data_IF_064320711648
#
_entry.id   IF_064320711648
#
_cell.length_a   1.000
_cell.length_b   1.000
_cell.length_c   1.000
_cell.angle_alpha   90.00
_cell.angle_beta   90.00
_cell.angle_gamma   90.00
#
_symmetry.space_group_name_H-M   'P 1'
#
loop_
_entity.id
_entity.type
_entity.pdbx_description
1 polymer ?
#
# COMPACT_ATOMS: atom_id res chain seq x y z
N UNK A 1 -66.56 32.77 -42.21
CA UNK A 1 -65.82 31.80 -42.81
C UNK A 1 -64.01 31.78 -42.51
N UNK A 2 -63.25 31.98 -41.51
CA UNK A 2 -61.72 32.26 -42.16
C UNK A 2 -61.76 31.84 -40.41
N UNK A 3 -60.63 30.44 -41.24
CA UNK A 3 -59.52 29.08 -39.94
C UNK A 3 -58.42 30.00 -39.84
N UNK A 4 -58.25 30.00 -38.97
CA UNK A 4 -56.94 31.17 -37.78
C UNK A 4 -56.24 29.59 -38.03
N UNK A 5 -55.26 29.42 -38.56
CA UNK A 5 -54.25 28.17 -38.27
C UNK A 5 -53.28 29.26 -37.26
N UNK A 6 -53.47 29.17 -35.54
CA UNK A 6 -51.94 29.46 -35.02
C UNK A 6 -50.58 28.25 -34.94
N UNK A 7 -49.63 28.88 -35.81
CA UNK A 7 -48.42 28.23 -36.09
C UNK A 7 -47.74 28.85 -34.99
N UNK A 8 -47.42 28.53 -33.74
CA UNK A 8 -46.67 28.71 -32.80
C UNK A 8 -45.36 27.76 -32.84
N UNK A 9 -44.58 28.57 -34.16
CA UNK A 9 -43.21 28.22 -34.15
C UNK A 9 -42.13 28.79 -33.06
N UNK A 10 -41.96 27.91 -32.13
CA UNK A 10 -40.83 27.66 -30.73
C UNK A 10 -39.84 28.05 -31.37
N UNK A 11 -39.38 29.17 -31.83
CA UNK A 11 -37.37 29.81 -32.08
C UNK A 11 -36.81 29.22 -30.91
N UNK A 12 -36.46 27.98 -30.98
CA UNK A 12 -35.44 27.92 -30.06
C UNK A 12 -33.77 28.69 -30.41
N UNK A 13 -33.58 30.01 -29.29
CA UNK A 13 -32.32 30.39 -29.86
C UNK A 13 -31.39 29.54 -29.84
N UNK A 14 -29.91 30.47 -30.90
CA UNK A 14 -29.20 29.34 -30.93
C UNK A 14 -28.26 29.42 -29.82
N UNK A 15 -27.94 29.98 -28.09
CA UNK A 15 -27.06 30.04 -26.91
C UNK A 15 -27.68 28.64 -26.50
N UNK A 16 -29.04 28.20 -26.15
CA UNK A 16 -29.60 27.21 -25.48
C UNK A 16 -29.13 25.98 -25.48
N UNK A 17 -28.74 25.72 -26.81
CA UNK A 17 -28.49 23.84 -27.28
C UNK A 17 -26.97 23.96 -27.35
N UNK A 18 -26.21 24.72 -27.17
CA UNK A 18 -24.88 24.47 -27.02
C UNK A 18 -24.30 24.77 -25.49
N UNK A 19 -25.19 25.29 -24.69
CA UNK A 19 -25.39 25.02 -23.42
C UNK A 19 -25.29 23.76 -22.75
N UNK A 20 -26.42 23.17 -23.18
CA UNK A 20 -27.03 21.80 -23.12
C UNK A 20 -26.19 20.45 -23.24
N UNK A 21 -25.58 20.80 -24.75
CA UNK A 21 -24.58 20.01 -25.35
C UNK A 21 -23.32 19.87 -24.08
N UNK A 22 -23.22 20.79 -23.70
CA UNK A 22 -21.26 21.07 -23.23
C UNK A 22 -21.76 20.82 -21.81
N UNK A 23 -22.86 20.60 -20.97
CA UNK A 23 -23.32 19.87 -20.26
C UNK A 23 -23.41 18.58 -20.01
N UNK A 24 -23.78 18.07 -21.15
CA UNK A 24 -24.22 16.37 -21.45
C UNK A 24 -22.67 15.64 -21.45
N UNK A 25 -21.83 16.53 -22.49
CA UNK A 25 -20.36 15.73 -22.81
C UNK A 25 -19.29 15.95 -21.26
N UNK A 26 -19.95 17.12 -19.93
CA UNK A 26 -19.15 16.93 -19.23
C UNK A 26 -19.93 16.00 -18.13
N UNK A 27 -21.16 15.45 -18.23
CA UNK A 27 -21.94 14.47 -17.84
C UNK A 27 -21.05 13.01 -18.18
N UNK A 28 -21.25 12.65 -19.59
CA UNK A 28 -20.46 11.70 -19.88
C UNK A 28 -19.11 11.71 -19.63
N UNK A 29 -18.19 12.44 -19.70
CA UNK A 29 -16.72 12.28 -19.75
C UNK A 29 -16.52 11.99 -17.57
N UNK A 30 -17.42 12.87 -16.66
CA UNK A 30 -17.31 12.64 -15.94
C UNK A 30 -17.32 10.54 -15.48
N UNK A 31 -18.86 10.55 -15.98
CA UNK A 31 -18.91 8.88 -16.02
C UNK A 31 -18.16 8.57 -16.55
N UNK A 32 -17.27 8.70 -17.60
CA UNK A 32 -16.30 7.48 -18.27
C UNK A 32 -15.09 7.66 -17.41
N UNK A 33 -14.78 8.84 -16.48
CA UNK A 33 -13.63 8.92 -15.80
C UNK A 33 -13.81 8.24 -14.55
N UNK A 34 -15.19 7.42 -14.08
CA UNK A 34 -15.48 7.06 -12.75
C UNK A 34 -15.65 5.50 -13.46
N UNK A 35 -15.59 5.26 -15.04
CA UNK A 35 -15.65 3.95 -14.54
C UNK A 35 -14.56 3.09 -15.18
N UNK A 36 -13.70 4.15 -15.76
CA UNK A 36 -11.89 3.83 -15.92
C UNK A 36 -11.60 3.44 -14.65
N UNK A 37 -11.56 4.61 -13.57
CA UNK A 37 -10.90 4.44 -12.19
C UNK A 37 -11.77 2.78 -12.01
N UNK A 38 -13.39 2.47 -11.77
CA UNK A 38 -13.80 1.06 -11.66
C UNK A 38 -12.76 -0.14 -12.18
N UNK A 39 -12.55 -0.16 -13.52
CA UNK A 39 -12.01 -0.98 -14.40
C UNK A 39 -10.62 -1.69 -14.10
N UNK A 40 -9.53 -0.08 -13.64
CA UNK A 40 -8.16 -0.34 -13.12
C UNK A 40 -8.37 -0.55 -11.99
N UNK A 41 -8.96 -0.67 -10.47
CA UNK A 41 -9.45 -1.00 -9.49
C UNK A 41 -9.32 -2.34 -9.33
N UNK A 42 -10.34 -2.51 -10.46
CA UNK A 42 -10.64 -3.98 -10.69
C UNK A 42 -9.29 -5.22 -11.40
N UNK A 43 -8.67 -4.62 -12.11
CA UNK A 43 -7.85 -5.09 -12.65
C UNK A 43 -6.42 -5.23 -11.44
N UNK A 44 -6.14 -4.24 -10.37
CA UNK A 44 -5.07 -4.20 -9.52
C UNK A 44 -5.68 -5.53 -8.78
N UNK A 45 -6.51 -5.33 -8.37
CA UNK A 45 -7.47 -6.80 -7.53
C UNK A 45 -6.95 -8.16 -8.03
N UNK A 46 -7.40 -8.24 -9.65
CA UNK A 46 -7.23 -9.30 -9.89
C UNK A 46 -5.73 -9.73 -10.44
N UNK A 47 -4.74 -8.12 -10.14
CA UNK A 47 -3.08 -8.33 -10.76
C UNK A 47 -2.71 -9.36 -9.24
N UNK A 48 -3.39 -8.38 -8.38
CA UNK A 48 -2.93 -8.70 -6.69
C UNK A 48 -3.48 -10.20 -6.77
N UNK A 49 -4.43 -10.96 -6.77
CA UNK A 49 -5.15 -12.07 -6.05
C UNK A 49 -3.58 -12.91 -6.91
N UNK A 50 -3.94 -12.85 -8.32
CA UNK A 50 -3.15 -14.30 -9.35
C UNK A 50 -1.33 -14.09 -8.50
N UNK A 51 -0.89 -12.67 -7.92
CA UNK A 51 0.31 -12.76 -7.65
C UNK A 51 0.57 -13.40 -6.46
N UNK A 52 -0.27 -13.11 -5.73
CA UNK A 52 -0.06 -13.82 -4.03
C UNK A 52 -0.24 -15.17 -4.73
N UNK A 53 -0.83 -15.81 -5.94
CA UNK A 53 -1.11 -17.34 -5.93
C UNK A 53 0.13 -17.84 -6.53
N UNK A 54 0.77 -16.59 -7.65
CA UNK A 54 2.23 -17.43 -7.98
C UNK A 54 3.50 -17.27 -6.51
N UNK A 55 3.06 -16.88 -5.54
CA UNK A 55 4.03 -16.49 -4.66
C UNK A 55 3.94 -18.00 -3.75
N UNK A 56 2.38 -18.09 -3.28
CA UNK A 56 2.18 -19.33 -2.22
C UNK A 56 2.81 -20.49 -3.52
N UNK A 57 3.02 -20.76 -5.04
CA UNK A 57 3.66 -21.62 -5.69
C UNK A 57 5.11 -21.17 -5.56
N UNK A 58 5.77 -20.33 -5.02
CA UNK A 58 7.27 -20.37 -5.48
C UNK A 58 7.69 -19.50 -6.87
N UNK A 59 6.71 -19.04 -7.74
CA UNK A 59 6.88 -18.60 -8.97
C UNK A 59 6.96 -16.83 -8.23
N UNK A 60 8.44 -16.89 -8.05
CA UNK A 60 9.01 -15.18 -7.96
C UNK A 60 9.05 -14.05 -8.71
N UNK A 61 9.17 -14.56 -10.52
CA UNK A 61 8.99 -13.83 -11.21
C UNK A 61 7.91 -13.10 -11.41
N UNK A 62 6.98 -14.74 -11.90
CA UNK A 62 5.68 -14.23 -12.35
C UNK A 62 4.47 -13.55 -11.21
N UNK A 63 4.89 -13.93 -9.84
CA UNK A 63 4.52 -13.18 -8.76
C UNK A 63 4.88 -11.67 -8.76
N UNK A 64 6.41 -10.96 -8.98
CA UNK A 64 6.98 -9.61 -9.40
C UNK A 64 6.11 -9.11 -10.50
N UNK A 65 5.95 -9.60 -11.29
CA UNK A 65 5.54 -9.32 -12.68
C UNK A 65 4.10 -8.83 -12.29
N UNK A 66 2.85 -9.48 -11.54
CA UNK A 66 1.29 -9.36 -11.46
C UNK A 66 1.78 -8.82 -10.36
N UNK A 67 2.41 -8.22 -9.43
CA UNK A 67 2.81 -6.93 -8.22
C UNK A 67 2.57 -5.70 -8.76
N UNK A 68 3.57 -5.77 -10.04
CA UNK A 68 3.83 -4.33 -10.90
C UNK A 68 2.54 -4.01 -11.39
N UNK A 69 1.71 -4.84 -12.16
CA UNK A 69 0.53 -4.91 -12.94
C UNK A 69 -0.33 -4.18 -12.06
N UNK A 70 -0.31 -4.95 -10.47
CA UNK A 70 -1.17 -4.56 -9.73
C UNK A 70 -1.01 -3.18 -9.39
N UNK A 71 -0.09 -2.26 -9.10
CA UNK A 71 0.84 -1.39 -8.97
C UNK A 71 0.61 -0.17 -9.82
N UNK A 72 0.43 -0.57 -10.41
CA UNK A 72 0.62 0.58 -12.30
C UNK A 72 -0.98 0.49 -12.23
N UNK A 73 -1.84 -0.32 -12.13
CA UNK A 73 -3.43 -0.29 -11.83
C UNK A 73 -3.92 1.06 -10.75
N UNK A 74 -3.09 0.60 -9.44
CA UNK A 74 -3.53 1.24 -8.52
C UNK A 74 -2.07 1.68 -7.55
N UNK A 75 -1.34 2.38 -7.72
CA UNK A 75 -0.33 2.80 -6.97
C UNK A 75 -0.32 3.28 -5.66
N UNK A 76 -1.47 3.57 -4.85
CA UNK A 76 -1.66 3.44 -3.40
C UNK A 76 -2.24 2.07 -2.79
N UNK A 77 -2.09 0.92 -3.57
CA UNK A 77 -2.18 -0.75 -2.92
C UNK A 77 -1.25 -0.38 -2.42
N UNK A 78 -1.07 -0.42 -0.74
CA UNK A 78 0.16 -0.71 0.08
C UNK A 78 0.16 -2.65 0.32
N UNK A 79 -1.04 -2.94 0.08
CA UNK A 79 -0.62 -4.57 0.12
C UNK A 79 -0.04 -5.33 -1.36
N UNK A 80 -0.28 -4.87 -2.72
CA UNK A 80 0.80 -5.06 -3.21
C UNK A 80 1.92 -4.46 -2.83
N UNK A 81 2.56 -3.61 -2.64
CA UNK A 81 4.12 -2.74 -2.43
C UNK A 81 4.41 -4.04 -1.13
N UNK A 82 3.79 -4.25 -0.48
CA UNK A 82 4.33 -4.75 0.98
C UNK A 82 4.04 -6.80 0.34
N UNK A 83 3.66 -7.18 -0.55
CA UNK A 83 3.88 -8.81 -0.74
C UNK A 83 5.10 -8.32 -2.03
N UNK A 84 4.92 -7.39 -2.90
CA UNK A 84 5.80 -7.13 -3.73
C UNK A 84 7.83 -7.48 -2.58
N UNK A 85 7.59 -6.51 -1.75
CA UNK A 85 8.98 -6.76 -1.03
C UNK A 85 8.87 -8.03 -0.41
N UNK A 86 8.43 -8.76 0.06
CA UNK A 86 8.29 -9.94 0.95
C UNK A 86 8.59 -10.88 -0.44
N UNK A 87 8.23 -10.77 -1.59
CA UNK A 87 8.30 -11.60 -3.05
C UNK A 87 10.28 -11.42 -3.01
N UNK A 88 10.43 -10.15 -3.23
CA UNK A 88 12.07 -9.78 -3.28
C UNK A 88 13.16 -10.16 -2.35
N UNK A 89 12.47 -9.98 -0.92
CA UNK A 89 13.01 -10.81 0.40
C UNK A 89 13.38 -11.86 0.33
N UNK A 90 12.60 -12.66 -0.10
CA UNK A 90 12.45 -14.29 -0.33
C UNK A 90 13.84 -14.28 -1.82
N UNK A 91 14.02 -13.48 -2.18
CA UNK A 91 15.27 -13.80 -3.67
C UNK A 91 16.32 -13.01 -2.82
N UNK A 92 16.61 -12.74 -1.88
CA UNK A 92 17.38 -12.08 -1.18
C UNK A 92 18.31 -10.62 -1.88
N UNK A 93 16.84 -10.45 -2.92
CA UNK A 93 17.51 -9.10 -3.31
C UNK A 93 16.58 -8.00 -1.92
N UNK A 94 17.66 -7.77 -0.88
CA UNK A 94 16.98 -6.76 0.30
C UNK A 94 16.69 -4.87 -0.06
N UNK A 95 17.72 -4.75 -1.34
CA UNK A 95 17.05 -3.55 -1.49
C UNK A 95 15.80 -3.50 -2.15
N UNK A 96 15.57 -4.20 -3.07
CA UNK A 96 14.53 -4.08 -3.37
C UNK A 96 13.03 -4.00 -2.80
N UNK A 97 13.51 -5.31 -1.56
CA UNK A 97 12.51 -5.36 -0.68
C UNK A 97 12.39 -3.91 0.51
N UNK A 98 13.59 -3.21 0.71
CA UNK A 98 13.34 -2.07 1.46
C UNK A 98 12.66 -1.31 0.59
N UNK A 99 12.66 -0.97 -0.33
CA UNK A 99 11.89 0.09 -1.23
C UNK A 99 10.71 -0.10 -0.96
N UNK A 100 10.27 -1.69 -1.43
CA UNK A 100 9.01 -1.76 -1.61
C UNK A 100 8.07 -1.56 0.12
N UNK A 101 8.92 -1.78 1.17
CA UNK A 101 8.22 -1.99 2.52
C UNK A 101 7.95 -0.47 2.73
N UNK A 102 8.50 0.66 1.97
CA UNK A 102 8.64 1.74 2.52
C UNK A 102 7.39 2.51 1.41
N UNK A 103 7.13 2.12 0.28
CA UNK A 103 6.25 2.33 -0.31
C UNK A 103 5.32 2.02 0.60
N UNK A 104 4.77 0.55 0.75
CA UNK A 104 3.83 -0.06 1.25
C UNK A 104 3.57 1.22 2.99
N UNK A 105 4.44 1.43 3.71
CA UNK A 105 4.38 2.33 4.30
C UNK A 105 3.97 3.58 4.17
N UNK A 106 4.19 4.53 2.75
CA UNK A 106 3.71 5.79 2.55
C UNK A 106 2.23 5.37 2.06
N UNK A 107 1.60 4.18 1.86
CA UNK A 107 0.76 4.34 1.68
C UNK A 107 -0.55 4.11 2.44
N UNK A 108 -0.38 2.96 3.61
CA UNK A 108 -0.45 2.44 4.68
C UNK A 108 0.20 2.70 6.15
N UNK A 109 1.03 3.81 6.71
CA UNK A 109 1.72 3.93 7.48
C UNK A 109 1.33 3.25 9.33
N UNK A 110 0.39 2.72 9.43
CA UNK A 110 -0.22 1.91 10.22
C UNK A 110 -0.10 0.49 10.18
N UNK A 111 0.24 -0.40 9.43
CA UNK A 111 0.38 -1.64 9.97
C UNK A 111 1.99 -2.13 10.38
N UNK A 112 2.22 -2.47 11.54
CA UNK A 112 3.34 -2.74 12.77
C UNK A 112 4.11 -3.58 11.63
N UNK A 113 3.22 -5.06 10.84
CA UNK A 113 3.89 -5.79 10.71
C UNK A 113 4.70 -4.90 9.26
N UNK A 114 4.46 -4.31 8.32
CA UNK A 114 5.32 -3.91 7.55
C UNK A 114 6.59 -2.94 7.61
N UNK A 115 6.30 -2.53 9.22
CA UNK A 115 7.71 -1.53 9.53
C UNK A 115 8.25 -3.07 10.39
N UNK A 116 7.84 -3.98 10.81
CA UNK A 116 8.71 -5.05 11.34
C UNK A 116 10.19 -5.52 10.06
N UNK A 117 9.24 -6.28 8.86
CA UNK A 117 9.47 -6.44 7.80
C UNK A 117 10.55 -5.83 7.48
N UNK A 118 10.34 -4.23 7.33
CA UNK A 118 11.29 -3.25 6.84
C UNK A 118 12.74 -3.12 7.69
N UNK A 119 12.50 -2.94 9.06
CA UNK A 119 13.47 -3.25 10.07
C UNK A 119 14.17 -4.53 10.14
N UNK A 120 13.47 -5.68 9.58
CA UNK A 120 14.54 -7.12 9.18
C UNK A 120 15.53 -6.79 7.99
N UNK A 121 14.93 -6.19 7.03
CA UNK A 121 15.64 -5.92 5.49
C UNK A 121 16.92 -4.95 5.59
N UNK A 122 16.49 -3.99 7.05
CA UNK A 122 17.65 -2.84 7.11
C UNK A 122 19.17 -3.62 8.17
N UNK A 123 18.57 -4.21 8.90
CA UNK A 123 19.38 -5.25 9.45
C UNK A 123 20.39 -6.16 8.43
N UNK A 124 20.05 -6.58 7.84
CA UNK A 124 20.54 -7.74 6.53
C UNK A 124 21.44 -6.99 5.47
N UNK A 125 21.22 -5.40 5.40
CA UNK A 125 21.93 -4.34 4.75
C UNK A 125 22.82 -3.83 5.81
N UNK A 126 23.06 -4.39 7.00
CA UNK A 126 23.78 -3.47 7.93
C UNK A 126 23.08 -2.43 8.48
N UNK A 127 22.41 -1.48 7.99
CA UNK A 127 21.40 0.05 8.05
C UNK A 127 20.96 -0.35 9.87
N UNK A 128 21.76 -0.20 10.45
CA UNK A 128 21.02 -0.63 11.80
C UNK A 128 20.32 0.61 12.25
N UNK A 129 21.25 2.00 12.21
CA UNK A 129 19.88 2.94 12.31
C UNK A 129 18.69 2.96 12.03
N UNK A 130 18.34 2.64 10.99
CA UNK A 130 16.99 2.67 9.90
C UNK A 130 16.51 1.35 10.46
N UNK A 131 16.99 0.44 11.22
CA UNK A 131 16.67 -0.64 11.63
C UNK A 131 15.99 -0.21 12.95
N UNK A 132 16.65 0.27 13.97
CA UNK A 132 15.99 0.88 15.08
C UNK A 132 15.00 1.75 15.11
N UNK A 133 15.13 2.49 13.97
CA UNK A 133 13.56 3.51 13.17
C UNK A 133 12.79 2.89 13.01
N UNK A 134 12.99 1.30 12.10
CA UNK A 134 11.62 1.01 11.68
C UNK A 134 11.11 -0.18 12.90
N UNK A 135 12.13 -0.24 13.84
CA UNK A 135 11.46 -1.71 15.14
C UNK A 135 10.26 -0.95 15.83
N UNK A 136 11.53 0.65 16.25
CA UNK A 136 11.15 1.16 17.21
C UNK A 136 9.23 1.81 16.61
N UNK A 137 8.98 2.18 15.61
CA UNK A 137 7.63 2.05 14.87
C UNK A 137 6.63 1.04 15.33
N UNK A 138 7.63 -0.29 14.87
CA UNK A 138 6.43 -1.68 15.00
C UNK A 138 6.13 -1.81 16.08
N UNK A 139 7.09 -1.74 17.19
CA UNK A 139 6.51 -1.73 18.75
C UNK A 139 5.77 -0.71 19.03
N UNK A 140 5.76 0.50 18.67
CA UNK A 140 4.67 1.61 18.95
C UNK A 140 3.60 1.73 18.67
N UNK A 141 3.70 1.15 17.35
CA UNK A 141 1.96 0.37 16.81
C UNK A 141 1.29 -0.56 17.35
N UNK A 142 2.49 -1.69 17.87
CA UNK A 142 1.80 -3.06 18.64
C UNK A 142 2.63 -3.42 19.76
N UNK A 143 2.46 -3.12 20.85
CA UNK A 143 3.59 -3.21 21.78
C UNK A 143 3.47 -4.91 22.57
N UNK A 144 2.85 -5.61 21.36
CA UNK A 144 2.91 -6.65 22.34
C UNK A 144 3.44 -7.68 21.49
N UNK A 145 4.67 -7.23 20.05
CA UNK A 145 5.47 -7.84 19.32
C UNK A 145 6.93 -7.94 19.92
N UNK A 146 6.81 -8.98 20.88
CA UNK A 146 8.14 -9.35 21.80
C UNK A 146 9.65 -9.58 20.75
N UNK A 147 8.96 -9.93 19.24
CA UNK A 147 10.22 -10.55 18.52
C UNK A 147 10.94 -8.94 17.61
N UNK A 148 9.96 -7.67 17.37
CA UNK A 148 10.31 -6.60 16.99
C UNK A 148 10.83 -5.67 18.14
N UNK A 149 11.32 -5.82 19.73
CA UNK A 149 11.57 -5.70 20.61
C UNK A 149 13.01 -6.67 21.08
N UNK A 150 13.49 -7.42 20.17
CA UNK A 150 14.41 -8.32 20.44
C UNK A 150 14.94 -7.95 19.48
N UNK A 151 14.68 -7.84 18.13
CA UNK A 151 15.27 -7.23 17.06
C UNK A 151 15.76 -6.03 17.22
N UNK A 152 15.31 -5.01 18.10
CA UNK A 152 15.43 -3.57 18.49
C UNK A 152 16.49 -3.66 19.16
N UNK A 153 16.77 -4.53 20.08
CA UNK A 153 17.61 -4.81 20.94
C UNK A 153 19.06 -5.07 20.41
N UNK A 154 18.97 -6.00 19.51
CA UNK A 154 19.88 -6.32 18.44
C UNK A 154 21.10 -5.08 17.46
N UNK A 155 19.72 -4.69 16.73
CA UNK A 155 20.43 -3.23 16.32
C UNK A 155 20.95 -1.95 17.03
N UNK A 156 20.80 -1.78 18.46
CA UNK A 156 21.00 -0.97 18.84
C UNK A 156 22.24 -1.57 19.90
N UNK A 157 22.28 -3.07 20.19
CA UNK A 157 23.29 -3.31 20.29
C UNK A 157 24.86 -3.55 19.34
N UNK A 158 24.41 -3.44 18.04
CA UNK A 158 25.79 -3.37 17.60
C UNK A 158 25.99 -2.05 17.01
N UNK A 159 25.00 -0.75 17.42
CA UNK A 159 25.46 0.73 17.41
C UNK A 159 26.45 1.01 18.96
N UNK A 160 26.49 0.15 19.46
CA UNK A 160 26.77 -0.13 20.90
C UNK A 160 26.34 0.55 21.68
N UNK A 161 25.13 1.54 21.80
CA UNK A 161 24.09 1.47 22.55
C UNK A 161 23.39 0.51 23.56
N UNK A 162 24.60 0.32 24.60
CA UNK A 162 24.06 -1.47 25.54
C UNK A 162 23.15 -1.10 26.81
N UNK A 163 23.20 0.37 27.32
CA UNK A 163 21.90 0.63 28.12
C UNK A 163 20.20 0.14 27.14
N UNK A 164 20.22 1.24 26.13
CA UNK A 164 19.02 1.18 25.37
C UNK A 164 18.77 -0.24 24.68
N UNK A 165 19.58 -1.15 24.59
CA UNK A 165 19.72 -2.15 24.24
C UNK A 165 18.87 -3.13 25.14
N UNK A 166 19.57 -3.11 26.63
CA UNK A 166 19.23 -3.70 27.73
C UNK A 166 17.65 -3.58 27.94
N UNK A 167 17.00 -2.30 27.77
CA UNK A 167 15.50 -1.94 28.13
C UNK A 167 15.25 -2.52 27.28
N UNK A 168 14.82 -2.77 25.56
CA UNK A 168 14.56 -3.26 24.68
C UNK A 168 14.02 -4.82 24.87
N UNK A 169 14.94 -5.34 25.04
CA UNK A 169 15.38 -6.97 25.64
C UNK A 169 14.30 -7.20 26.87
N UNK A 170 14.65 -6.53 27.78
CA UNK A 170 13.23 -6.08 28.84
C UNK A 170 11.66 -6.33 28.48
N UNK A 171 11.71 -4.99 27.50
CA UNK A 171 10.61 -4.86 26.88
C UNK A 171 10.11 -5.97 26.39
N UNK A 172 10.88 -6.76 25.25
CA UNK A 172 10.58 -8.07 24.60
C UNK A 172 10.38 -9.40 26.09
N UNK A 173 10.69 -9.34 26.57
CA UNK A 173 10.39 -10.34 27.56
C UNK A 173 8.88 -10.15 28.41
N UNK A 174 8.64 -8.70 28.69
CA UNK A 174 7.66 -8.31 29.15
C UNK A 174 5.99 -8.86 27.98
N UNK A 175 6.32 -8.17 27.06
CA UNK A 175 5.40 -8.55 25.73
C UNK A 175 5.29 -9.97 25.96
N UNK A 176 6.21 -10.78 25.60
CA UNK A 176 5.81 -12.32 25.81
C UNK A 176 5.27 -12.99 26.51
N UNK A 177 5.41 -12.22 28.17
CA UNK A 177 4.74 -13.01 29.29
C UNK A 177 3.22 -12.65 28.88
N UNK A 178 2.97 -11.07 28.24
CA UNK A 178 1.64 -10.81 28.22
C UNK A 178 1.09 -11.28 27.01
N UNK A 179 1.91 -11.91 26.25
CA UNK A 179 1.09 -12.60 25.46
C UNK A 179 0.64 -14.06 25.90
N UNK A 180 1.29 -15.02 26.79
CA UNK A 180 1.04 -15.98 26.90
C UNK A 180 -0.26 -16.21 28.35
N UNK A 181 -0.26 -14.88 28.43
CA UNK A 181 -2.18 -14.57 29.97
C UNK A 181 -2.81 -13.95 29.42
N UNK A 182 -3.04 -13.96 27.78
CA UNK A 182 -4.40 -13.20 27.52
C UNK A 182 -4.77 -14.48 25.91
#
# INVERSE_FOLDING_TARGET
MSDNQDSSDTVIKPGEHNLQQGSERRLADRSSVGLRHLESYRSAQNALKQAIDFLKQKSYQSAIANFKIAIQNNSELAEAHFYLGLTYFMLNDYEQARLSYQQAIKCEPGDPTVHENLGIVCQLLDQHQDAISAFTYAVALDPKRAESYSRLGNSLQKLGKREEAKVAYQQAVLAKLKSEQG
#
